data_IF_262803506785
#
_entry.id   IF_262803506785
#
_cell.length_a   1.000
_cell.length_b   1.000
_cell.length_c   1.000
_cell.angle_alpha   90.00
_cell.angle_beta   90.00
_cell.angle_gamma   90.00
#
_symmetry.space_group_name_H-M   'P 1'
#
loop_
_entity.id
_entity.type
_entity.pdbx_description
1 polymer ?
#
# COMPACT_ATOMS: atom_id res chain seq x y z
N UNK A 1 -4.53 25.95 33.59
CA UNK A 1 -5.45 25.23 33.00
C UNK A 1 -4.61 24.60 31.46
N UNK A 2 -4.17 23.18 31.45
CA UNK A 2 -3.40 22.65 30.52
C UNK A 2 -4.44 21.83 29.73
N UNK A 3 -4.33 22.48 28.61
CA UNK A 3 -5.26 21.64 27.23
C UNK A 3 -4.60 20.56 27.35
N UNK A 4 -5.22 19.50 27.58
CA UNK A 4 -5.28 18.22 27.49
C UNK A 4 -5.51 17.85 25.75
N UNK A 5 -4.90 17.80 24.89
CA UNK A 5 -4.85 17.38 23.65
C UNK A 5 -5.10 16.24 23.53
N UNK A 6 -5.96 15.73 23.76
CA UNK A 6 -6.41 14.47 23.37
C UNK A 6 -6.34 14.19 21.88
N UNK A 7 -4.84 13.64 21.65
CA UNK A 7 -4.84 13.06 20.16
C UNK A 7 -5.84 12.41 19.66
N UNK A 8 -6.70 12.10 18.49
CA UNK A 8 -7.54 11.34 17.97
C UNK A 8 -7.01 9.92 18.57
N UNK A 9 -7.49 9.22 19.14
CA UNK A 9 -7.34 7.78 18.91
C UNK A 9 -7.16 6.96 17.17
N UNK A 10 -5.75 6.39 17.22
CA UNK A 10 -5.86 6.14 15.23
C UNK A 10 -7.21 5.24 15.77
N UNK A 11 -7.94 5.07 13.78
CA UNK A 11 -8.21 3.88 14.07
C UNK A 11 -7.71 2.87 13.46
N UNK A 12 -7.65 1.72 14.20
CA UNK A 12 -6.86 0.40 13.72
C UNK A 12 -7.58 -0.20 12.90
N UNK A 13 -7.04 0.18 11.19
CA UNK A 13 -7.71 -1.28 10.64
C UNK A 13 -6.57 -1.91 10.00
N UNK A 14 -6.62 -2.80 10.86
CA UNK A 14 -5.49 -3.85 10.69
C UNK A 14 -5.97 -4.64 9.52
N UNK A 15 -6.94 -4.66 8.49
CA UNK A 15 -7.28 -5.22 7.39
C UNK A 15 -6.80 -4.70 6.24
N UNK A 16 -6.00 -5.57 5.24
CA UNK A 16 -5.89 -5.10 4.33
C UNK A 16 -7.04 -4.60 2.73
N UNK A 17 -8.31 -4.75 3.90
CA UNK A 17 -9.36 -5.14 2.77
C UNK A 17 -10.85 -4.66 3.91
N UNK A 18 -11.37 -3.57 2.76
CA UNK A 18 -12.72 -3.32 3.56
C UNK A 18 -13.58 -3.78 2.75
N UNK A 19 -14.87 -4.12 3.26
CA UNK A 19 -15.83 -4.48 2.42
C UNK A 19 -17.17 -3.50 2.65
N UNK A 20 -17.97 -2.93 1.63
CA UNK A 20 -18.97 -1.86 1.54
C UNK A 20 -20.33 -2.52 0.98
N UNK A 21 -21.14 -2.95 1.63
CA UNK A 21 -22.03 -3.19 1.02
C UNK A 21 -23.36 -2.40 0.34
N UNK A 22 -23.60 -1.58 0.67
CA UNK A 22 -24.30 -0.77 0.58
C UNK A 22 -24.14 0.92 0.36
N UNK A 23 -25.05 1.94 0.13
CA UNK A 23 -24.51 3.24 -0.16
C UNK A 23 -23.99 3.84 1.22
N UNK A 24 -25.10 3.72 2.32
CA UNK A 24 -24.80 3.98 3.34
C UNK A 24 -23.74 3.06 3.96
N UNK A 25 -23.07 2.46 4.07
CA UNK A 25 -21.76 2.18 4.48
C UNK A 25 -21.02 2.71 4.12
N UNK A 26 -20.98 3.08 2.76
CA UNK A 26 -19.82 3.88 2.31
C UNK A 26 -20.24 5.63 2.82
N UNK A 27 -20.83 5.73 2.74
CA UNK A 27 -21.07 6.82 3.43
C UNK A 27 -20.90 7.35 4.97
N UNK A 28 -21.17 6.54 5.59
CA UNK A 28 -20.49 6.05 6.77
C UNK A 28 -18.79 5.20 6.87
N UNK A 29 -18.45 4.87 5.99
CA UNK A 29 -17.05 4.97 6.00
C UNK A 29 -16.39 6.17 5.36
N UNK A 30 -16.70 6.88 4.75
CA UNK A 30 -16.41 8.14 4.20
C UNK A 30 -16.22 9.23 5.68
N UNK A 31 -17.15 9.13 6.43
CA UNK A 31 -17.33 10.18 7.59
C UNK A 31 -16.34 9.50 8.19
N UNK A 32 -16.15 7.99 8.82
CA UNK A 32 -14.98 7.88 9.35
C UNK A 32 -13.89 7.54 9.36
N UNK A 33 -13.44 7.73 7.98
CA UNK A 33 -12.20 7.42 7.40
C UNK A 33 -11.45 8.81 7.12
N UNK A 34 -12.36 9.64 6.78
CA UNK A 34 -11.54 10.99 6.52
C UNK A 34 -11.10 11.67 7.77
N UNK A 35 -10.01 12.25 7.75
CA UNK A 35 -9.29 13.20 8.79
C UNK A 35 -9.08 11.86 9.71
N UNK A 36 -9.00 10.72 9.71
CA UNK A 36 -8.50 9.97 11.17
C UNK A 36 -7.24 9.02 10.42
N UNK A 37 -6.37 8.67 11.24
CA UNK A 37 -5.42 8.26 10.82
C UNK A 37 -5.31 6.73 10.87
N UNK A 38 -4.97 6.02 9.43
CA UNK A 38 -4.79 4.52 9.40
C UNK A 38 -4.02 3.80 9.70
N UNK A 39 -3.67 2.87 10.27
CA UNK A 39 -2.62 2.35 10.44
C UNK A 39 -2.90 0.82 9.39
N UNK A 40 -2.11 0.86 9.22
CA UNK A 40 -1.56 -0.44 7.72
C UNK A 40 -0.50 -1.35 8.40
N UNK A 41 -0.50 -2.95 8.50
CA UNK A 41 0.71 -3.42 8.57
C UNK A 41 1.33 -3.85 7.21
N UNK A 42 2.30 -3.26 6.91
CA UNK A 42 3.48 -3.56 5.75
C UNK A 42 4.62 -4.56 6.22
N UNK A 43 4.68 -5.53 5.78
CA UNK A 43 5.93 -6.07 5.31
C UNK A 43 6.83 -5.67 4.27
N UNK A 44 8.04 -5.52 4.81
CA UNK A 44 8.94 -4.74 3.95
C UNK A 44 10.22 -5.78 3.89
N UNK A 45 11.22 -5.93 2.27
CA UNK A 45 12.40 -6.40 2.16
C UNK A 45 14.09 -5.44 1.44
N UNK A 46 14.69 -5.36 2.03
CA UNK A 46 15.86 -4.34 1.15
C UNK A 46 16.93 -5.99 1.03
N UNK A 47 17.15 -6.08 -0.05
CA UNK A 47 18.07 -7.30 -1.16
C UNK A 47 19.48 -6.21 -1.70
N UNK A 48 20.47 -6.39 -1.53
CA UNK A 48 21.45 -6.39 -2.11
C UNK A 48 22.21 -7.30 -2.83
N UNK A 49 21.87 -6.88 -4.06
CA UNK A 49 22.81 -7.77 -5.27
C UNK A 49 24.14 -7.26 -5.30
N UNK A 50 25.07 -8.13 -5.39
CA UNK A 50 26.56 -8.07 -5.31
C UNK A 50 26.59 -8.18 -7.28
N UNK A 51 27.16 -7.27 -7.85
CA UNK A 51 27.48 -7.48 -9.15
C UNK A 51 28.72 -8.99 -9.57
N UNK A 52 29.21 -9.32 -8.14
CA UNK A 52 30.32 -10.01 -8.88
C UNK A 52 30.09 -11.37 -8.08
N UNK A 53 28.65 -11.67 -7.57
CA UNK A 53 28.55 -13.06 -6.98
C UNK A 53 26.83 -13.24 -7.29
N UNK A 54 26.50 -12.52 -8.09
CA UNK A 54 24.36 -12.87 -8.99
C UNK A 54 23.94 -13.58 -7.09
N UNK A 55 24.22 -13.44 -6.06
CA UNK A 55 23.46 -13.68 -5.09
C UNK A 55 23.26 -12.48 -4.57
N UNK A 56 21.36 -12.84 -4.24
CA UNK A 56 20.67 -11.81 -3.48
C UNK A 56 21.18 -11.97 -2.36
N UNK A 57 21.72 -11.06 -1.57
CA UNK A 57 21.58 -11.59 0.03
C UNK A 57 20.59 -10.29 0.89
N UNK A 58 19.71 -10.91 1.67
CA UNK A 58 18.71 -10.35 2.36
C UNK A 58 19.55 -9.08 3.13
N UNK A 59 19.63 -7.75 3.05
CA UNK A 59 19.97 -7.27 3.96
C UNK A 59 19.35 -6.65 5.14
N UNK A 60 18.04 -6.63 5.06
CA UNK A 60 17.32 -6.64 5.86
C UNK A 60 15.59 -7.19 5.53
N UNK A 61 14.86 -7.61 6.47
CA UNK A 61 13.39 -7.73 6.25
C UNK A 61 13.14 -8.24 7.44
N UNK A 62 11.59 -7.10 7.64
CA UNK A 62 10.40 -7.12 8.71
C UNK A 62 9.10 -6.58 8.43
N UNK A 63 8.19 -6.53 9.32
CA UNK A 63 7.56 -6.27 9.92
C UNK A 63 6.88 -4.67 10.08
N UNK A 64 6.52 -3.83 9.06
CA UNK A 64 6.76 -2.11 9.52
C UNK A 64 4.85 -1.91 9.78
N UNK A 65 4.66 -0.65 10.47
CA UNK A 65 3.40 0.02 10.44
C UNK A 65 3.35 0.93 9.87
N UNK A 66 2.97 1.48 8.84
CA UNK A 66 2.59 2.17 8.33
C UNK A 66 1.14 3.28 8.81
N UNK A 67 1.50 3.97 9.59
CA UNK A 67 0.44 5.60 9.88
C UNK A 67 -0.03 5.88 8.40
N UNK A 68 -0.96 6.26 7.65
CA UNK A 68 -1.17 6.88 7.01
C UNK A 68 -2.42 7.81 6.84
N UNK A 69 -1.76 9.54 7.14
CA UNK A 69 -3.23 10.34 7.38
C UNK A 69 -3.64 11.03 6.64
N UNK A 70 -4.73 10.09 6.34
CA UNK A 70 -6.05 10.77 5.55
C UNK A 70 -6.53 12.24 5.17
N UNK A 71 -6.41 13.14 6.09
CA UNK A 71 -6.05 14.02 6.36
C UNK A 71 -5.23 15.50 5.33
N UNK A 72 -4.39 14.25 4.99
CA UNK A 72 -3.57 14.92 4.27
C UNK A 72 -3.61 15.47 3.03
N UNK A 73 -3.67 16.42 2.58
CA UNK A 73 -3.92 17.03 1.01
C UNK A 73 -3.46 16.99 -0.05
N UNK A 74 -2.66 15.90 -0.12
CA UNK A 74 -2.46 14.74 -1.43
C UNK A 74 -2.91 13.22 -1.02
N UNK A 75 -3.64 13.10 0.02
CA UNK A 75 -4.24 11.93 0.12
C UNK A 75 -5.74 12.33 -0.06
N UNK A 76 -6.39 13.04 0.39
CA UNK A 76 -7.78 13.28 0.85
C UNK A 76 -8.56 13.15 -0.29
N UNK A 77 -7.88 14.11 -1.36
CA UNK A 77 -8.61 14.43 -2.67
C UNK A 77 -8.49 13.54 -3.69
N UNK A 78 -7.73 12.54 -3.40
CA UNK A 78 -7.59 11.11 -4.14
C UNK A 78 -8.75 10.05 -3.57
N UNK A 79 -8.63 10.19 -2.52
CA UNK A 79 -9.32 9.18 -1.81
C UNK A 79 -10.93 9.53 -1.72
N UNK A 80 -11.35 10.66 -1.34
CA UNK A 80 -12.58 11.10 -1.90
C UNK A 80 -13.24 11.24 -3.27
N UNK A 81 -12.27 11.74 -4.03
CA UNK A 81 -12.14 11.24 -5.54
C UNK A 81 -13.34 10.07 -5.83
N UNK A 82 -12.03 9.12 -5.16
CA UNK A 82 -12.65 7.56 -5.48
C UNK A 82 -13.93 6.98 -4.81
N UNK A 83 -14.02 7.15 -3.55
CA UNK A 83 -15.22 7.16 -2.94
C UNK A 83 -16.53 7.76 -3.45
N UNK A 84 -16.22 8.97 -4.00
CA UNK A 84 -17.11 9.43 -4.90
C UNK A 84 -17.75 8.67 -6.51
N UNK A 85 -16.55 8.47 -7.08
CA UNK A 85 -16.56 7.04 -8.20
C UNK A 85 -17.66 6.03 -7.68
N UNK A 86 -16.31 4.75 -6.64
CA UNK A 86 -17.89 3.84 -5.98
C UNK A 86 -19.23 4.41 -5.36
N UNK A 87 -19.23 5.42 -5.33
CA UNK A 87 -21.06 5.81 -4.94
C UNK A 87 -21.94 5.47 -5.74
N UNK A 88 -21.00 6.50 -6.93
CA UNK A 88 -22.21 6.44 -8.52
C UNK A 88 -22.19 5.19 -8.57
N UNK A 89 -21.02 3.78 -8.92
CA UNK A 89 -21.34 2.81 -8.96
C UNK A 89 -22.22 2.32 -8.29
N UNK A 90 -22.39 1.94 -6.88
CA UNK A 90 -23.05 1.36 -6.13
C UNK A 90 -24.39 2.16 -6.19
N UNK A 91 -24.88 3.07 -6.94
CA UNK A 91 -26.43 3.74 -6.98
C UNK A 91 -26.58 2.92 -8.70
N UNK A 92 -26.20 2.66 -9.16
CA UNK A 92 -25.93 1.92 -10.46
C UNK A 92 -26.27 0.38 -10.60
N UNK A 93 -25.81 -0.26 -9.28
CA UNK A 93 -25.95 -1.43 -8.99
C UNK A 93 -24.79 -2.50 -9.68
N UNK A 94 -23.85 -1.44 -9.36
CA UNK A 94 -22.24 -1.96 -9.97
C UNK A 94 -21.62 -2.32 -8.50
N UNK A 95 -20.24 -2.83 -9.19
CA UNK A 95 -19.37 -3.33 -8.30
C UNK A 95 -17.98 -2.76 -8.88
N UNK A 96 -17.20 -2.57 -7.88
CA UNK A 96 -15.96 -1.63 -7.79
C UNK A 96 -15.06 -2.27 -7.02
N UNK A 97 -14.11 -1.94 -6.96
CA UNK A 97 -12.90 -2.12 -6.14
C UNK A 97 -11.98 -0.92 -6.19
N UNK A 98 -11.34 -0.20 -4.75
CA UNK A 98 -10.35 0.79 -4.64
C UNK A 98 -9.64 -0.08 -4.58
N UNK A 99 -8.14 0.00 -5.08
CA UNK A 99 -6.80 -0.30 -4.09
C UNK A 99 -6.42 1.25 -4.49
N UNK A 100 -5.75 1.70 -2.81
CA UNK A 100 -4.64 2.53 -2.24
C UNK A 100 -3.63 2.16 -2.90
N UNK A 101 -2.17 2.31 -3.15
CA UNK A 101 -1.15 1.70 -3.38
C UNK A 101 -0.07 2.54 -2.42
N UNK A 102 0.42 2.65 -1.61
CA UNK A 102 1.68 3.13 -0.82
C UNK A 102 2.98 2.56 -1.54
N UNK A 103 3.27 1.33 -2.39
CA UNK A 103 4.25 0.94 -2.71
C UNK A 103 5.38 1.80 -3.16
N UNK A 104 4.71 2.54 -4.49
CA UNK A 104 5.51 3.87 -4.91
C UNK A 104 6.40 4.67 -3.53
N UNK A 105 5.42 4.98 -2.83
CA UNK A 105 6.07 6.21 -1.43
C UNK A 105 7.40 5.43 -0.75
N UNK A 106 6.69 4.31 -0.66
CA UNK A 106 7.88 3.56 0.63
C UNK A 106 8.70 3.23 -0.20
N UNK A 107 8.69 2.77 -1.83
CA UNK A 107 10.26 2.39 -2.49
C UNK A 107 10.85 3.74 -2.66
N UNK A 108 9.92 5.08 -2.56
CA UNK A 108 11.07 6.15 -3.12
C UNK A 108 11.57 6.40 -1.29
N UNK A 109 11.12 6.14 -0.35
CA UNK A 109 11.43 6.62 1.40
C UNK A 109 12.68 5.51 1.24
N UNK A 110 12.77 4.27 0.76
CA UNK A 110 13.38 3.00 1.26
C UNK A 110 15.14 3.40 0.61
N UNK A 111 14.76 3.83 -0.98
CA UNK A 111 16.33 4.73 -1.42
C UNK A 111 16.81 5.64 -0.86
N UNK A 112 15.56 6.60 0.06
CA UNK A 112 17.01 7.66 0.39
C UNK A 112 17.56 7.31 1.30
N UNK A 113 16.54 6.34 2.71
CA UNK A 113 17.06 5.91 4.00
C UNK A 113 17.84 4.77 3.98
N UNK A 114 17.97 3.83 2.86
CA UNK A 114 19.04 3.07 2.52
C UNK A 114 19.67 3.58 0.96
N UNK A 115 20.39 4.63 0.69
CA UNK A 115 21.31 4.76 -0.08
C UNK A 115 22.45 3.78 -0.67
N UNK A 116 22.40 2.69 -1.82
CA UNK A 116 22.76 1.78 -2.12
C UNK A 116 24.67 2.92 -2.31
N UNK A 117 25.67 1.77 -1.76
CA UNK A 117 27.11 1.65 -2.03
C UNK A 117 27.09 1.92 -3.48
N UNK A 118 27.91 2.84 -3.82
CA UNK A 118 28.67 2.91 -5.41
C UNK A 118 29.28 1.36 -5.86
N UNK A 119 28.66 0.92 -6.82
CA UNK A 119 28.34 -0.96 -7.19
C UNK A 119 28.06 -1.94 -6.72
N UNK A 120 26.87 -1.38 -6.04
CA UNK A 120 25.91 -2.37 -5.43
C UNK A 120 24.45 -2.47 -6.29
N UNK A 121 23.91 -3.01 -6.73
CA UNK A 121 22.69 -3.31 -7.43
C UNK A 121 21.73 -3.50 -5.91
N UNK A 122 20.94 -2.65 -5.35
CA UNK A 122 19.98 -2.93 -5.02
C UNK A 122 18.72 -3.08 -4.83
N UNK A 123 17.77 -4.19 -4.78
CA UNK A 123 16.42 -4.58 -4.74
C UNK A 123 16.06 -4.40 -3.68
N UNK A 124 14.77 -3.14 -3.80
CA UNK A 124 13.67 -3.29 -2.71
C UNK A 124 12.73 -4.24 -3.57
N UNK A 125 12.50 -4.87 -2.46
CA UNK A 125 11.11 -6.10 -2.98
C UNK A 125 9.69 -5.76 -2.01
N UNK A 126 8.64 -5.86 -2.91
CA UNK A 126 7.50 -6.56 -2.35
C UNK A 126 6.95 -5.80 -0.85
N UNK A 127 6.49 -4.33 -0.86
CA UNK A 127 5.73 -3.88 0.45
C UNK A 127 4.27 -4.19 -0.39
N UNK A 128 3.77 -5.24 0.31
CA UNK A 128 2.17 -5.24 0.19
C UNK A 128 1.37 -3.91 0.90
N UNK A 129 1.81 -3.00 0.46
CA UNK A 129 1.30 -1.70 1.63
C UNK A 129 0.13 -1.51 0.54
N UNK A 130 -1.05 -2.27 0.40
CA UNK A 130 -2.55 -2.34 -0.30
C UNK A 130 -3.44 -2.05 0.63
N UNK A 131 -4.18 -0.59 0.58
CA UNK A 131 -5.58 -0.97 1.11
C UNK A 131 -6.70 -1.30 0.10
N UNK A 132 -7.12 -2.04 0.19
CA UNK A 132 -8.47 -2.42 -0.90
C UNK A 132 -10.05 -2.30 0.44
N UNK A 133 -11.04 -1.40 -0.58
CA UNK A 133 -12.18 -1.16 -0.47
C UNK A 133 -13.00 -1.50 -1.53
N UNK A 134 -13.67 -2.41 -1.31
CA UNK A 134 -14.59 -2.79 -2.29
C UNK A 134 -16.00 -3.63 -2.26
N UNK A 135 -16.88 -3.73 -2.75
CA UNK A 135 -18.09 -4.60 -2.30
C UNK A 135 -18.29 -5.70 -3.42
N UNK A 136 -16.95 -6.46 -3.98
CA UNK A 136 -16.76 -7.73 -4.66
C UNK A 136 -15.77 -8.09 -4.32
N UNK A 137 -14.74 -8.82 -4.99
CA UNK A 137 -13.33 -9.66 -5.06
C UNK A 137 -12.15 -8.01 -4.93
N UNK A 138 -11.53 -8.39 -4.27
CA UNK A 138 -10.13 -8.03 -4.75
C UNK A 138 -9.02 -8.70 -5.89
N UNK A 139 -8.30 -7.89 -6.70
CA UNK A 139 -8.02 -8.03 -7.53
C UNK A 139 -6.85 -9.51 -7.93
N UNK A 140 -7.58 -10.80 -8.44
CA UNK A 140 -6.82 -11.80 -8.12
C UNK A 140 -5.48 -12.05 -9.16
N UNK A 141 -4.35 -11.93 -8.19
CA UNK A 141 -3.45 -12.55 -9.50
C UNK A 141 -3.13 -13.93 -9.47
N UNK A 142 -4.17 -14.50 -10.31
CA UNK A 142 -4.47 -15.79 -10.58
C UNK A 142 -3.31 -16.77 -11.04
N UNK A 143 -1.90 -15.91 -11.46
CA UNK A 143 -0.80 -16.79 -12.06
C UNK A 143 0.21 -15.80 -11.89
N UNK A 144 0.49 -15.68 -10.12
CA UNK A 144 1.85 -15.75 -9.77
C UNK A 144 2.57 -16.85 -9.76
N UNK A 145 2.79 -17.20 -10.61
CA UNK A 145 2.93 -18.48 -11.53
C UNK A 145 4.75 -18.85 -11.00
N UNK A 146 5.38 -19.90 -10.74
CA UNK A 146 6.53 -20.02 -11.01
C UNK A 146 7.15 -20.74 -12.19
N UNK A 147 8.23 -20.35 -12.78
CA UNK A 147 8.60 -20.61 -14.49
C UNK A 147 8.22 -21.69 -14.99
N UNK A 148 7.81 -22.95 -13.56
CA UNK A 148 7.96 -24.45 -14.26
C UNK A 148 6.41 -24.23 -14.60
N UNK A 149 5.30 -23.68 -14.27
CA UNK A 149 4.07 -23.86 -14.00
C UNK A 149 3.64 -22.58 -15.94
N UNK A 150 4.61 -21.90 -16.12
CA UNK A 150 4.51 -21.21 -16.69
C UNK A 150 4.77 -22.17 -18.27
N UNK A 151 5.59 -23.05 -18.31
CA UNK A 151 6.00 -23.89 -19.21
C UNK A 151 4.88 -25.37 -19.29
N UNK A 152 4.45 -25.38 -18.49
CA UNK A 152 3.65 -26.47 -18.11
C UNK A 152 1.95 -25.80 -18.70
N UNK A 153 1.57 -24.96 -18.22
CA UNK A 153 0.47 -24.46 -18.07
C UNK A 153 0.34 -22.80 -19.04
N UNK A 154 1.13 -22.64 -19.91
CA UNK A 154 2.03 -21.22 -20.19
C UNK A 154 0.72 -21.33 -21.26
N UNK A 155 -0.03 -22.13 -22.40
CA UNK A 155 -1.21 -21.52 -23.66
C UNK A 155 -2.26 -21.74 -22.41
N UNK A 156 -2.85 -22.54 -21.70
CA UNK A 156 -3.76 -22.23 -20.87
C UNK A 156 -3.91 -20.77 -19.78
N UNK A 157 -2.64 -20.23 -19.76
CA UNK A 157 -2.53 -18.87 -19.06
C UNK A 157 -2.88 -17.96 -20.24
N UNK A 158 -2.59 -17.91 -21.49
CA UNK A 158 -2.51 -16.80 -22.69
C UNK A 158 -3.92 -17.02 -22.83
N UNK A 159 -4.53 -17.95 -22.67
CA UNK A 159 -6.32 -17.96 -22.50
C UNK A 159 -7.07 -17.45 -21.40
N UNK A 160 -6.26 -17.71 -20.37
CA UNK A 160 -7.42 -17.56 -19.21
C UNK A 160 -7.45 -16.00 -18.70
N UNK A 161 -5.58 -15.43 -18.59
CA UNK A 161 -5.54 -14.40 -18.07
C UNK A 161 -6.52 -13.11 -18.95
N UNK A 162 -6.42 -13.16 -20.28
CA UNK A 162 -7.03 -11.93 -21.03
C UNK A 162 -8.67 -12.43 -20.77
N UNK A 163 -8.94 -13.94 -20.87
CA UNK A 163 -10.72 -13.81 -20.50
C UNK A 163 -10.84 -13.57 -19.04
N UNK A 164 -10.34 -13.51 -17.98
CA UNK A 164 -10.37 -13.16 -16.47
C UNK A 164 -10.33 -11.88 -16.32
N UNK A 165 -9.64 -11.02 -17.22
CA UNK A 165 -9.44 -9.67 -17.60
C UNK A 165 -10.87 -8.79 -18.25
N UNK A 166 -11.27 -9.59 -18.80
CA UNK A 166 -12.17 -8.62 -19.51
C UNK A 166 -13.24 -9.22 -18.54
N UNK A 167 -13.48 -10.51 -18.36
CA UNK A 167 -14.34 -10.53 -17.10
C UNK A 167 -15.06 -9.96 -16.12
N UNK A 168 -13.42 -9.45 -15.43
CA UNK A 168 -13.36 -8.76 -14.27
C UNK A 168 -13.62 -6.95 -14.55
N UNK A 169 -13.89 -6.45 -16.16
CA UNK A 169 -14.24 -5.69 -16.91
C UNK A 169 -14.99 -5.31 -16.90
N UNK A 170 -16.01 -6.77 -17.36
CA UNK A 170 -17.55 -6.38 -17.37
C UNK A 170 -18.39 -6.28 -15.92
N UNK A 171 -17.69 -6.86 -14.83
CA UNK A 171 -18.13 -7.16 -13.55
C UNK A 171 -17.75 -5.96 -12.56
N UNK A 172 -16.56 -5.64 -12.35
CA UNK A 172 -16.07 -4.43 -11.42
C UNK A 172 -15.46 -3.49 -11.93
N UNK A 173 -15.68 -2.63 -11.80
CA UNK A 173 -14.53 -1.25 -11.78
C UNK A 173 -13.50 -1.23 -11.10
N UNK A 174 -12.38 -1.24 -11.14
CA UNK A 174 -11.05 -1.30 -10.42
C UNK A 174 -11.05 0.69 -10.73
N UNK A 175 -10.51 1.00 -9.14
CA UNK A 175 -9.99 1.92 -8.89
C UNK A 175 -8.47 2.40 -8.52
N UNK A 176 -7.82 2.69 -9.35
CA UNK A 176 -6.59 2.62 -8.32
C UNK A 176 -6.10 4.70 -8.29
N UNK A 177 -5.31 4.14 -6.83
CA UNK A 177 -4.89 5.50 -6.08
C UNK A 177 -2.99 4.90 -5.80
N UNK A 178 -2.77 6.03 -5.75
CA UNK A 178 -0.93 5.71 -6.12
C UNK A 178 -0.90 7.58 -5.47
N UNK A 179 -0.86 7.41 -3.84
CA UNK A 179 -0.29 8.86 -3.50
C UNK A 179 0.92 9.13 -3.65
N UNK A 180 1.47 9.96 -4.53
CA UNK A 180 2.50 10.74 -4.17
C UNK A 180 3.29 11.94 -3.30
N UNK A 181 3.62 10.70 -2.05
CA UNK A 181 3.54 11.35 -0.85
C UNK A 181 4.81 11.05 -0.56
N UNK A 182 5.68 12.18 0.12
CA UNK A 182 7.15 11.54 1.14
C UNK A 182 6.93 10.92 2.17
N UNK A 183 7.31 9.65 2.59
CA UNK A 183 7.11 8.48 3.84
C UNK A 183 8.09 9.19 4.77
N UNK A 184 7.74 9.38 5.57
CA UNK A 184 8.90 9.44 7.29
C UNK A 184 8.72 8.61 8.08
N UNK A 185 9.63 7.98 8.95
CA UNK A 185 10.13 6.94 9.58
C UNK A 185 10.04 7.43 11.15
N UNK A 186 8.75 7.52 11.76
CA UNK A 186 9.07 7.76 13.35
C UNK A 186 9.08 6.39 13.87
N UNK A 187 10.40 6.72 15.13
CA UNK A 187 10.27 5.70 16.38
C UNK A 187 10.00 6.38 18.05
N UNK A 188 9.23 5.94 18.77
CA UNK A 188 8.76 5.67 20.34
C UNK A 188 10.18 5.76 20.60
N UNK A 189 11.12 6.41 20.78
CA UNK A 189 12.15 6.45 22.60
C UNK A 189 11.20 5.78 24.06
N UNK A 190 12.18 5.18 24.51
CA UNK A 190 11.93 4.51 25.66
C UNK A 190 11.29 5.75 26.45
N UNK A 191 11.08 6.68 26.20
CA UNK A 191 11.18 8.00 27.05
C UNK A 191 9.78 8.43 26.67
N UNK A 192 9.08 7.58 25.81
CA UNK A 192 7.46 7.92 25.40
C UNK A 192 7.54 9.29 24.16
N UNK A 193 8.49 9.75 23.90
CA UNK A 193 8.56 10.35 23.34
C UNK A 193 8.97 10.08 21.60
N UNK A 194 8.08 10.97 20.68
CA UNK A 194 8.38 10.30 19.12
C UNK A 194 9.17 10.84 18.47
N UNK A 195 10.26 10.55 17.96
CA UNK A 195 11.37 11.20 17.51
C UNK A 195 11.13 10.33 16.08
N UNK A 196 10.98 12.12 14.92
CA UNK A 196 11.74 11.67 13.62
C UNK A 196 12.95 11.16 12.97
N UNK A 197 13.09 9.84 13.06
CA UNK A 197 14.48 9.29 12.68
C UNK A 197 14.85 9.95 10.87
N UNK A 198 15.38 10.81 10.83
CA UNK A 198 16.08 11.18 9.37
C UNK A 198 17.24 10.61 9.56
N UNK A 199 18.18 9.13 8.79
CA UNK A 199 19.34 9.03 8.94
C UNK A 199 20.16 9.88 8.04
N UNK A 200 20.68 10.85 9.16
CA UNK A 200 21.76 11.51 8.19
C UNK A 200 23.15 10.63 7.85
N UNK A 201 23.49 10.84 6.49
CA UNK A 201 24.65 10.54 6.51
C UNK A 201 25.75 10.70 7.38
N UNK A 202 25.91 9.61 8.08
CA UNK A 202 27.63 9.77 8.99
C UNK A 202 28.37 10.19 7.79
N UNK A 203 29.50 11.35 7.65
CA UNK A 203 30.45 11.22 6.38
C UNK A 203 31.60 10.10 6.91
N UNK A 204 31.67 9.12 6.33
CA UNK A 204 32.68 8.31 6.57
C UNK A 204 33.72 8.88 6.51
N UNK A 205 34.38 8.54 7.87
CA UNK A 205 35.69 9.52 7.84
C UNK A 205 36.99 8.29 8.01
#
# INVERSE_FOLDING_TARGET
MSHDETLPKPCVVCCSQININSVEDLDCFHEEILGVPLLLRVWAEHVIQNDLSQENQIQWEGDLALLVDTSHPMIRPELERALEQARKILQSRGSFCIQVDFGPAIDQWLKVAYPRPCCTLGSIRNHKALLFITNYDKPKNCFDCTAIWWLLLGPCWLVSAPCYKLYRNFKCVDIKICPDIAVVRRTILPSGKIVEVTRCKLPFS
#
